data_IF_511867360463
#
_entry.id   IF_511867360463
#
_cell.length_a   1.000
_cell.length_b   1.000
_cell.length_c   1.000
_cell.angle_alpha   90.00
_cell.angle_beta   90.00
_cell.angle_gamma   90.00
#
_symmetry.space_group_name_H-M   'P 1'
#
loop_
_entity.id
_entity.type
_entity.pdbx_description
1 polymer ?
#
# COMPACT_ATOMS: atom_id res chain seq x y z
N UNK A 1 -6.31 -88.97 28.31
CA UNK A 1 -4.77 -88.02 27.74
C UNK A 1 -5.64 -87.65 26.48
N UNK A 2 -5.77 -86.28 26.47
CA UNK A 2 -6.00 -85.32 25.12
C UNK A 2 -4.69 -84.88 24.18
N UNK A 3 -4.61 -85.49 22.89
CA UNK A 3 -3.74 -84.84 22.46
C UNK A 3 -4.26 -83.42 21.63
N UNK A 4 -3.51 -82.65 22.07
CA UNK A 4 -4.49 -81.08 21.22
C UNK A 4 -3.44 -81.21 19.45
N UNK A 5 -4.55 -81.06 19.06
CA UNK A 5 -3.54 -80.34 17.07
C UNK A 5 -3.68 -79.15 16.96
N UNK A 6 -2.34 -78.41 16.62
CA UNK A 6 -2.22 -76.56 16.85
C UNK A 6 -2.60 -76.43 15.27
N UNK A 7 -3.32 -75.76 14.99
CA UNK A 7 -3.69 -75.57 13.75
C UNK A 7 -2.83 -73.68 13.93
N UNK A 8 -1.84 -74.00 12.77
CA UNK A 8 -1.40 -72.90 12.18
C UNK A 8 -2.40 -71.65 11.23
N UNK A 9 -2.21 -70.12 11.61
CA UNK A 9 -3.02 -69.85 11.00
C UNK A 9 -1.60 -68.76 10.00
N UNK A 10 -2.38 -68.62 8.65
CA UNK A 10 -1.91 -68.32 7.45
C UNK A 10 -2.14 -66.54 7.69
N UNK A 11 -0.57 -65.67 7.80
CA UNK A 11 -0.38 -64.55 8.03
C UNK A 11 -0.92 -64.18 6.90
N UNK A 12 -2.17 -63.29 6.56
CA UNK A 12 -1.85 -62.91 4.79
C UNK A 12 -2.11 -61.36 4.84
N UNK A 13 -0.48 -60.57 4.13
CA UNK A 13 -0.75 -59.52 4.30
C UNK A 13 -1.39 -58.55 3.75
N UNK A 14 -1.64 -57.42 4.66
CA UNK A 14 -1.96 -56.07 4.60
C UNK A 14 -1.14 -55.36 4.07
N UNK A 15 -1.20 -54.65 3.18
CA UNK A 15 0.04 -53.41 2.35
C UNK A 15 -1.01 -52.52 2.71
N UNK A 16 -0.90 -51.59 3.84
CA UNK A 16 -1.44 -51.09 4.29
C UNK A 16 -1.46 -49.35 3.25
N UNK A 17 -1.42 -49.12 2.30
CA UNK A 17 -1.33 -48.08 1.03
C UNK A 17 -1.67 -46.90 2.31
N UNK A 18 -0.84 -46.15 2.49
CA UNK A 18 -0.75 -44.63 3.44
C UNK A 18 -1.28 -43.75 2.14
N UNK A 19 -2.48 -43.51 1.93
CA UNK A 19 -2.84 -42.25 1.01
C UNK A 19 -2.63 -40.78 2.02
N UNK A 20 -1.07 -40.17 1.62
CA UNK A 20 -0.89 -38.94 2.16
C UNK A 20 -1.81 -38.07 1.27
N UNK A 21 -2.92 -37.61 2.56
CA UNK A 21 -4.13 -36.88 2.30
C UNK A 21 -2.94 -35.35 2.22
N UNK A 22 -2.96 -34.66 1.32
CA UNK A 22 -2.25 -33.72 0.92
C UNK A 22 -3.25 -32.56 1.15
N UNK A 23 -3.15 -32.33 2.78
CA UNK A 23 -3.57 -31.05 3.08
C UNK A 23 -2.74 -29.85 2.69
N UNK A 24 -3.85 -29.24 1.57
CA UNK A 24 -3.59 -28.31 1.23
C UNK A 24 -3.33 -27.01 2.11
N UNK A 25 -2.41 -26.42 2.28
CA UNK A 25 -2.21 -25.12 2.86
C UNK A 25 -3.16 -23.80 2.58
N UNK A 26 -4.07 -23.50 3.63
CA UNK A 26 -4.78 -22.62 3.29
C UNK A 26 -4.18 -21.54 2.82
N UNK A 27 -4.27 -21.04 1.48
CA UNK A 27 -3.71 -20.21 0.80
C UNK A 27 -3.47 -18.37 1.46
N UNK A 28 -3.15 -18.35 2.02
CA UNK A 28 -1.91 -17.14 2.22
C UNK A 28 -2.36 -16.07 0.93
N UNK A 29 -3.40 -15.69 0.91
CA UNK A 29 -4.08 -15.31 -0.49
C UNK A 29 -3.52 -14.08 -1.07
N UNK A 30 -3.51 -13.14 0.04
CA UNK A 30 -2.05 -12.12 -0.05
C UNK A 30 -1.47 -12.23 0.25
N UNK A 31 0.39 -12.21 -0.72
CA UNK A 31 1.65 -12.26 -0.33
C UNK A 31 2.55 -11.31 -0.51
N UNK A 32 3.83 -11.24 0.28
CA UNK A 32 4.56 -9.97 0.57
C UNK A 32 5.38 -10.24 -0.84
N UNK A 33 5.75 -9.29 -1.93
CA UNK A 33 6.44 -9.67 -3.09
C UNK A 33 7.18 -7.99 -3.74
N UNK A 34 8.38 -8.63 -4.31
CA UNK A 34 8.94 -7.43 -5.13
C UNK A 34 8.22 -6.67 -5.84
N UNK A 35 8.50 -5.52 -6.06
CA UNK A 35 7.79 -4.17 -7.00
C UNK A 35 8.18 -4.61 -8.38
N UNK A 36 6.81 -4.35 -9.24
CA UNK A 36 6.32 -5.39 -10.42
C UNK A 36 7.47 -4.03 -11.48
N UNK A 37 8.48 -4.44 -12.02
CA UNK A 37 8.46 -3.56 -13.13
C UNK A 37 7.83 -2.27 -13.78
N UNK A 38 6.49 -2.52 -13.60
CA UNK A 38 5.82 -1.57 -14.55
C UNK A 38 4.44 -1.86 -13.70
N UNK A 39 3.49 -0.19 -13.28
CA UNK A 39 2.55 -0.02 -12.64
C UNK A 39 1.04 0.52 -13.98
N UNK A 40 -0.20 -0.02 -13.77
CA UNK A 40 -1.45 0.31 -14.70
C UNK A 40 -1.99 1.18 -13.97
N UNK A 41 -1.66 1.43 -13.43
CA UNK A 41 -2.50 2.72 -12.22
C UNK A 41 -1.71 3.11 -11.21
N UNK A 42 -1.90 4.35 -10.28
CA UNK A 42 -1.43 5.23 -9.01
C UNK A 42 -2.75 5.70 -8.35
N UNK A 43 -2.87 5.79 -7.00
CA UNK A 43 -3.81 6.61 -6.04
C UNK A 43 -3.12 6.78 -4.93
N UNK A 44 -4.02 7.63 -4.53
CA UNK A 44 -3.42 8.72 -3.48
C UNK A 44 -5.16 8.47 -2.54
N UNK A 45 -4.88 8.67 -1.03
CA UNK A 45 -6.05 9.28 -0.15
C UNK A 45 -4.87 9.60 0.91
N UNK A 46 -5.98 10.69 1.01
CA UNK A 46 -5.94 12.20 1.94
C UNK A 46 -7.05 11.60 2.99
N UNK A 47 -6.66 11.13 4.03
CA UNK A 47 -6.72 10.65 4.83
C UNK A 47 -7.74 11.58 6.59
N UNK A 48 -8.65 11.92 6.63
CA UNK A 48 -8.91 12.71 7.76
C UNK A 48 -9.68 11.98 8.79
N UNK A 49 -10.31 13.03 10.17
CA UNK A 49 -11.20 12.37 11.06
C UNK A 49 -12.82 12.47 10.93
N UNK A 50 -12.91 13.50 10.06
CA UNK A 50 -14.06 13.83 9.66
C UNK A 50 -14.86 13.50 8.89
N UNK A 51 -14.06 12.65 7.79
CA UNK A 51 -14.51 11.55 6.88
C UNK A 51 -15.11 10.04 7.11
N UNK A 52 -14.91 9.81 8.70
CA UNK A 52 -14.66 8.46 9.02
C UNK A 52 -16.42 8.23 8.88
N UNK A 53 -16.71 6.68 8.80
CA UNK A 53 -18.18 6.52 8.41
C UNK A 53 -18.41 5.32 9.14
N UNK A 54 -19.49 5.05 9.77
CA UNK A 54 -19.42 3.54 10.77
C UNK A 54 -20.27 2.31 10.00
N UNK A 55 -20.75 1.44 10.04
CA UNK A 55 -21.02 0.44 9.62
C UNK A 55 -22.80 0.63 9.19
N UNK A 56 -22.89 1.06 10.11
CA UNK A 56 -24.65 2.12 9.88
C UNK A 56 -24.52 2.64 9.07
N UNK A 57 -23.68 3.20 8.28
CA UNK A 57 -23.88 4.18 8.02
C UNK A 57 -23.46 6.03 7.88
N UNK A 58 -23.35 6.04 9.60
CA UNK A 58 -23.46 7.06 10.53
C UNK A 58 -22.46 7.60 10.38
N UNK A 59 -22.06 8.96 9.92
CA UNK A 59 -21.04 9.78 10.12
C UNK A 59 -19.69 9.52 11.57
N UNK A 60 -19.14 9.38 11.93
CA UNK A 60 -18.42 9.21 13.59
C UNK A 60 -17.15 9.63 13.62
N UNK A 61 -16.98 10.95 14.76
CA UNK A 61 -15.73 11.13 14.43
C UNK A 61 -14.32 10.25 14.70
N UNK A 62 -13.11 9.94 13.94
CA UNK A 62 -12.24 9.65 14.07
C UNK A 62 -11.63 10.58 14.95
N UNK A 63 -9.97 10.08 14.88
CA UNK A 63 -8.60 10.66 15.95
C UNK A 63 -8.66 12.21 15.62
N UNK A 64 -9.19 13.88 16.82
CA UNK A 64 -8.64 14.57 16.60
C UNK A 64 -7.43 14.78 16.41
N UNK A 65 -6.78 15.76 15.28
CA UNK A 65 -5.45 15.82 15.04
C UNK A 65 -4.62 14.78 14.27
N UNK A 66 -5.42 13.69 13.84
CA UNK A 66 -4.96 12.53 13.01
C UNK A 66 -5.01 12.85 11.45
N UNK A 67 -4.30 12.16 11.01
CA UNK A 67 -4.17 12.34 9.27
C UNK A 67 -3.36 11.06 8.84
N UNK A 68 -3.71 10.87 7.92
CA UNK A 68 -2.95 9.45 7.23
C UNK A 68 -2.72 10.29 5.59
N UNK A 69 -1.99 9.89 4.66
CA UNK A 69 -1.40 9.34 3.75
C UNK A 69 -1.15 8.65 3.19
N UNK A 70 -2.23 7.80 2.20
CA UNK A 70 -2.06 6.15 1.43
C UNK A 70 -1.69 6.82 0.09
N UNK A 71 -0.62 5.97 -0.47
CA UNK A 71 0.07 5.63 -2.02
C UNK A 71 -0.24 4.70 -2.23
N UNK A 72 -0.70 4.18 -3.25
CA UNK A 72 -1.25 3.39 -4.20
C UNK A 72 -0.93 2.79 -5.41
N UNK A 73 0.57 2.35 -5.73
CA UNK A 73 0.89 1.85 -6.98
C UNK A 73 0.33 0.54 -7.31
N UNK A 74 -0.37 0.04 -8.70
CA UNK A 74 -0.99 -0.90 -8.97
C UNK A 74 -0.51 -2.04 -10.14
N UNK A 75 -0.59 -2.97 -10.31
CA UNK A 75 -0.15 -3.35 -11.74
C UNK A 75 -1.56 -4.40 -11.46
N UNK A 76 -2.63 -4.41 -12.09
CA UNK A 76 -3.35 -4.97 -12.50
C UNK A 76 -3.65 -6.22 -13.30
N UNK A 77 -2.46 -6.37 -14.09
CA UNK A 77 -2.92 -7.41 -14.78
C UNK A 77 -1.66 -8.31 -14.24
N UNK A 78 -1.08 -8.23 -12.59
CA UNK A 78 -0.17 -9.30 -11.88
C UNK A 78 -0.64 -9.23 -10.84
N UNK A 79 -1.80 -8.42 -10.69
CA UNK A 79 -2.76 -8.42 -9.57
C UNK A 79 -1.98 -8.01 -8.51
N UNK A 80 -1.09 -6.97 -8.37
CA UNK A 80 0.27 -6.15 -7.33
C UNK A 80 0.11 -5.31 -7.37
N UNK A 81 -0.56 -4.76 -5.61
CA UNK A 81 -0.87 -3.29 -5.58
C UNK A 81 0.65 -2.96 -4.40
N UNK A 82 1.59 -1.99 -4.70
CA UNK A 82 2.53 -1.55 -3.59
C UNK A 82 1.97 -0.43 -2.77
N UNK A 83 1.71 0.05 -1.51
CA UNK A 83 1.96 0.70 -1.26
C UNK A 83 3.09 1.81 -0.20
N UNK A 84 2.41 2.93 0.19
CA UNK A 84 3.43 3.90 1.15
C UNK A 84 2.04 4.44 2.04
N UNK A 85 1.85 3.80 2.94
CA UNK A 85 1.19 4.79 4.42
C UNK A 85 1.74 5.22 5.56
N UNK A 86 1.57 6.59 5.42
CA UNK A 86 2.30 7.18 6.28
C UNK A 86 0.84 7.84 7.35
N UNK A 87 0.97 7.68 8.26
CA UNK A 87 -0.44 8.19 9.66
C UNK A 87 0.36 8.89 10.32
N UNK A 88 0.06 10.11 11.02
CA UNK A 88 0.56 11.13 11.67
C UNK A 88 -0.54 11.44 12.70
N UNK A 89 -0.14 11.58 14.33
CA UNK A 89 -1.31 12.53 14.84
C UNK A 89 -2.09 10.60 15.41
N UNK A 90 -1.91 10.04 14.95
CA UNK A 90 -2.34 8.48 15.32
C UNK A 90 -2.24 7.78 16.77
N UNK A 91 -2.67 7.89 17.49
CA UNK A 91 -2.40 7.08 18.55
C UNK A 91 -2.74 5.57 19.23
N UNK A 92 -2.33 4.84 20.34
CA UNK A 92 -3.24 3.85 20.56
C UNK A 92 -2.90 3.13 19.90
N UNK A 93 -2.93 1.41 20.58
CA UNK A 93 -3.14 0.56 19.48
C UNK A 93 -3.54 0.03 18.54
N UNK A 94 -3.26 -0.52 17.35
CA UNK A 94 -4.73 -0.87 16.34
C UNK A 94 -5.29 -2.21 16.63
N UNK A 95 -6.47 -2.26 16.49
CA UNK A 95 -7.60 -3.07 16.03
C UNK A 95 -8.41 -3.17 14.84
N UNK A 96 -9.02 -4.45 14.69
CA UNK A 96 -9.95 -4.53 13.92
C UNK A 96 -10.50 -5.98 13.74
N UNK A 97 -11.63 -5.92 13.09
CA UNK A 97 -12.25 -6.88 12.59
C UNK A 97 -11.47 -8.39 11.31
N UNK A 98 -10.64 -7.17 11.14
CA UNK A 98 -9.90 -7.87 10.00
C UNK A 98 -8.58 -8.11 10.42
N UNK A 99 -8.13 -9.02 10.05
CA UNK A 99 -6.60 -9.53 9.59
C UNK A 99 -5.48 -8.25 10.31
N UNK A 100 -5.60 -7.52 9.78
CA UNK A 100 -4.60 -5.83 10.04
C UNK A 100 -6.03 -4.81 10.38
N UNK A 101 -5.35 -3.50 10.60
CA UNK A 101 -6.57 -2.71 10.87
C UNK A 101 -5.82 -1.49 10.11
N UNK A 102 -5.55 -1.88 9.17
CA UNK A 102 -5.47 -0.82 7.71
C UNK A 102 -5.77 -1.30 6.29
N UNK A 103 -6.65 -0.61 5.80
CA UNK A 103 -7.48 -1.18 4.35
C UNK A 103 -7.37 -0.08 3.53
N UNK A 104 -7.98 -0.95 2.08
CA UNK A 104 -8.95 -0.22 0.97
C UNK A 104 -10.34 -1.15 1.42
N UNK A 105 -11.32 0.03 1.62
CA UNK A 105 -12.85 -0.62 1.55
C UNK A 105 -13.20 -0.36 0.16
N UNK A 106 -14.59 -1.25 -0.62
CA UNK A 106 -15.36 -0.92 -1.51
C UNK A 106 -16.94 0.06 -0.68
N UNK A 107 -16.26 1.28 -1.04
CA UNK A 107 -16.35 1.94 -0.23
C UNK A 107 -16.98 3.19 -0.66
N UNK A 108 -18.12 4.00 -1.40
CA UNK A 108 -18.63 4.94 -2.20
C UNK A 108 -18.50 6.55 -0.89
N UNK A 109 -18.58 7.68 -1.78
CA UNK A 109 -18.17 8.80 -0.57
C UNK A 109 -19.51 8.47 0.02
N UNK A 110 -19.09 8.71 1.80
CA UNK A 110 -20.31 9.31 2.49
C UNK A 110 -20.78 7.72 2.76
N UNK A 111 -20.92 6.63 2.38
CA UNK A 111 -20.98 5.40 2.36
C UNK A 111 -20.22 4.36 3.31
N UNK A 112 -20.67 3.45 3.97
CA UNK A 112 -19.66 2.58 4.44
C UNK A 112 -19.59 0.92 3.43
N UNK A 113 -18.54 0.47 3.38
CA UNK A 113 -18.46 -0.65 2.53
C UNK A 113 -17.43 -1.90 3.35
N UNK A 114 -17.31 -3.24 2.51
CA UNK A 114 -16.68 -3.86 3.30
C UNK A 114 -14.94 -3.95 3.05
N UNK A 115 -13.96 -4.37 3.81
CA UNK A 115 -13.11 -4.22 2.96
C UNK A 115 -12.37 -5.21 2.04
N UNK A 116 -11.49 -5.12 0.79
CA UNK A 116 -11.10 -5.55 0.24
C UNK A 116 -9.44 -5.74 0.25
N UNK A 117 -8.69 -4.97 0.94
CA UNK A 117 -7.49 -5.58 0.79
C UNK A 117 -6.70 -5.37 2.69
N UNK A 118 -6.37 -5.92 3.03
CA UNK A 118 -5.66 -5.45 4.37
C UNK A 118 -4.15 -5.20 4.14
N UNK A 119 -3.66 -4.30 5.05
CA UNK A 119 -2.05 -4.21 4.68
C UNK A 119 -1.29 -3.74 6.14
N UNK A 120 -0.19 -4.38 6.32
CA UNK A 120 0.37 -4.35 7.51
C UNK A 120 0.01 -2.72 7.66
N UNK A 121 0.31 -3.41 9.53
CA UNK A 121 -0.14 -1.90 10.17
C UNK A 121 0.87 -0.94 10.40
N UNK A 122 1.26 0.62 9.99
CA UNK A 122 1.85 1.59 9.91
C UNK A 122 2.65 1.30 11.79
N UNK A 123 4.06 1.43 11.56
CA UNK A 123 5.28 1.23 12.42
C UNK A 123 6.10 2.40 12.35
N UNK A 124 6.29 3.00 13.66
CA UNK A 124 6.47 1.69 15.06
C UNK A 124 4.97 2.90 15.37
N UNK A 125 4.42 2.08 16.49
CA UNK A 125 3.42 2.37 17.26
C UNK A 125 4.03 3.35 18.09
N UNK A 126 3.42 4.52 18.32
CA UNK A 126 3.81 5.94 19.49
C UNK A 126 3.49 7.40 18.62
N UNK A 127 4.18 7.72 19.19
CA UNK A 127 4.33 9.52 19.28
C UNK A 127 4.13 10.01 17.67
N UNK A 128 5.45 8.67 17.25
CA UNK A 128 5.67 9.20 15.91
C UNK A 128 4.91 8.81 14.61
N UNK A 129 4.87 9.66 13.56
CA UNK A 129 4.60 9.06 12.14
C UNK A 129 4.56 7.85 11.84
N UNK A 130 3.34 7.17 11.99
CA UNK A 130 3.72 5.47 11.83
C UNK A 130 4.11 5.18 10.27
N UNK A 131 4.58 4.48 9.61
CA UNK A 131 4.71 3.88 8.02
C UNK A 131 4.81 2.70 7.86
N UNK A 132 3.99 2.17 6.94
CA UNK A 132 4.13 1.09 6.16
C UNK A 132 4.08 1.11 4.49
N UNK A 133 4.97 0.41 3.88
CA UNK A 133 5.19 0.24 2.49
C UNK A 133 5.85 -1.58 2.48
N UNK A 134 5.42 -1.42 0.94
CA UNK A 134 5.41 -2.89 0.36
C UNK A 134 4.96 -3.18 -0.49
N UNK A 135 5.15 -4.70 -1.11
CA UNK A 135 3.87 -4.65 -1.99
C UNK A 135 3.12 -5.61 -1.75
N UNK A 136 1.87 -6.17 -1.78
CA UNK A 136 1.60 -7.34 -1.88
C UNK A 136 0.73 -7.95 -2.92
N UNK A 137 0.92 -8.86 -3.40
CA UNK A 137 0.09 -9.82 -4.72
C UNK A 137 -1.33 -10.58 -4.27
N UNK A 138 -2.59 -10.28 -4.85
CA UNK A 138 -3.25 -11.07 -4.43
C UNK A 138 -3.77 -12.80 -5.50
N UNK A 139 -4.37 -13.30 -4.55
CA UNK A 139 -6.21 -12.95 -4.55
C UNK A 139 -6.22 -12.56 -3.28
N UNK A 140 -6.32 -11.46 -2.78
CA UNK A 140 -6.37 -10.79 -1.58
C UNK A 140 -7.43 -11.49 -0.77
N UNK A 141 -7.34 -11.19 0.76
CA UNK A 141 -8.17 -11.52 1.98
C UNK A 141 -7.90 -10.75 3.00
N UNK A 142 -8.97 -10.92 3.75
CA UNK A 142 -9.27 -9.33 4.88
C UNK A 142 -9.25 -10.41 6.08
N UNK A 143 -9.87 -11.84 6.41
CA UNK A 143 -10.16 -12.50 7.08
C UNK A 143 -11.60 -11.90 8.08
N UNK A 144 -12.04 -10.91 7.52
CA UNK A 144 -13.26 -10.24 7.45
C UNK A 144 -14.12 -11.43 6.67
N UNK A 145 -15.37 -12.27 7.37
CA UNK A 145 -16.43 -13.27 6.35
C UNK A 145 -17.65 -12.55 6.35
N UNK A 146 -17.98 -12.16 5.18
CA UNK A 146 -19.74 -11.79 4.72
C UNK A 146 -20.64 -12.67 3.72
N UNK A 147 -21.42 -12.69 4.34
CA UNK A 147 -22.53 -13.57 3.21
C UNK A 147 -21.56 -15.39 2.76
N UNK A 148 -21.22 -15.81 3.85
CA UNK A 148 -20.40 -17.02 3.92
C UNK A 148 -19.05 -16.84 3.23
N UNK A 149 -18.48 -16.14 2.69
CA UNK A 149 -16.85 -15.82 1.84
C UNK A 149 -16.27 -14.84 3.02
N UNK A 150 -14.87 -14.73 2.65
CA UNK A 150 -14.21 -13.60 2.48
C UNK A 150 -14.41 -12.31 2.05
N UNK A 151 -13.97 -11.40 2.40
CA UNK A 151 -14.60 -10.13 1.56
C UNK A 151 -13.56 -9.69 0.54
N UNK A 152 -12.10 -10.18 0.79
CA UNK A 152 -11.45 -9.83 -0.56
C UNK A 152 -11.77 -10.95 -1.95
N UNK A 153 -12.53 -12.04 -0.99
CA UNK A 153 -13.24 -13.11 -2.66
C UNK A 153 -13.35 -12.47 -3.57
N UNK A 154 -12.90 -12.71 -4.91
CA UNK A 154 -13.70 -12.20 -6.15
C UNK A 154 -13.58 -11.02 -6.26
N UNK A 155 -12.58 -9.91 -5.38
CA UNK A 155 -11.95 -8.35 -5.58
C UNK A 155 -10.65 -9.02 -6.35
N UNK A 156 -10.27 -7.59 -7.18
CA UNK A 156 -9.38 -7.74 -8.38
C UNK A 156 -9.11 -5.87 -8.25
N UNK A 157 -7.77 -5.58 -8.06
CA UNK A 157 -7.24 -4.51 -8.75
C UNK A 157 -7.82 -3.77 -9.74
N UNK A 158 -8.89 -4.24 -11.11
CA UNK A 158 -8.97 -3.70 -12.13
C UNK A 158 -10.38 -2.92 -11.83
N UNK A 159 -11.37 -3.38 -10.17
CA UNK A 159 -12.24 -2.69 -9.51
C UNK A 159 -11.74 -1.38 -9.20
N UNK A 160 -10.51 -1.61 -8.35
CA UNK A 160 -9.97 0.07 -8.42
C UNK A 160 -10.12 1.28 -9.38
N UNK A 161 -9.18 0.56 -10.31
CA UNK A 161 -8.71 1.14 -11.58
C UNK A 161 -10.35 1.84 -12.25
N UNK A 162 -11.38 0.93 -12.92
CA UNK A 162 -12.28 1.19 -13.02
C UNK A 162 -13.21 2.46 -12.78
N UNK A 163 -13.08 2.43 -10.61
CA UNK A 163 -13.62 3.60 -10.36
C UNK A 163 -13.31 3.35 -8.45
N UNK A 164 -11.98 4.64 -9.00
CA UNK A 164 -11.44 4.91 -7.83
C UNK A 164 -12.44 5.31 -6.79
N UNK A 165 -12.91 6.20 -7.00
CA UNK A 165 -14.27 7.21 -6.26
C UNK A 165 -15.22 6.04 -5.45
N UNK A 166 -15.18 4.91 -5.83
CA UNK A 166 -15.81 3.95 -5.29
C UNK A 166 -14.89 2.97 -4.10
N UNK A 167 -13.57 3.26 -3.65
CA UNK A 167 -12.56 2.86 -2.79
C UNK A 167 -12.33 3.80 -1.57
N UNK A 168 -12.18 3.55 -0.60
CA UNK A 168 -11.15 4.36 0.26
C UNK A 168 -10.18 3.50 1.02
N UNK A 169 -9.72 4.51 1.70
CA UNK A 169 -8.38 4.08 2.70
C UNK A 169 -8.84 4.29 4.29
N UNK A 170 -8.66 3.74 5.05
CA UNK A 170 -8.28 3.89 6.28
C UNK A 170 -7.59 3.22 7.46
N UNK A 171 -7.41 3.94 8.34
CA UNK A 171 -7.08 2.53 9.54
C UNK A 171 -7.68 2.71 11.36
N UNK A 172 -7.40 2.22 11.89
CA UNK A 172 -8.30 1.43 13.11
C UNK A 172 -7.34 1.42 14.47
N UNK A 173 -7.60 2.04 15.19
CA UNK A 173 -7.24 1.77 16.66
C UNK A 173 -8.61 1.59 17.96
N UNK A 174 -7.60 1.11 18.71
CA UNK A 174 -8.85 0.55 20.09
C UNK A 174 -9.74 1.55 20.38
N UNK A 175 -9.04 2.75 20.52
CA UNK A 175 -10.19 3.92 20.81
C UNK A 175 -11.05 4.29 19.41
N UNK A 176 -10.74 4.02 18.27
CA UNK A 176 -11.07 4.49 17.22
C UNK A 176 -11.75 3.33 16.37
N UNK A 177 -12.45 2.33 16.64
CA UNK A 177 -12.90 1.01 16.07
C UNK A 177 -13.55 1.53 14.79
N UNK A 178 -14.21 2.43 14.25
CA UNK A 178 -15.14 2.55 13.50
C UNK A 178 -14.09 3.41 12.57
N UNK A 179 -13.05 3.38 12.66
CA UNK A 179 -11.69 3.99 11.66
C UNK A 179 -11.12 5.32 12.35
N UNK A 180 -10.07 5.42 12.93
CA UNK A 180 -8.81 6.68 13.09
C UNK A 180 -8.62 7.72 12.27
N UNK A 181 -8.53 7.83 11.00
CA UNK A 181 -8.85 8.67 9.67
C UNK A 181 -9.52 7.38 8.56
N UNK A 182 -10.10 8.25 8.03
CA UNK A 182 -10.41 7.40 6.43
C UNK A 182 -10.51 9.00 5.40
N UNK A 183 -10.47 8.24 3.75
CA UNK A 183 -10.38 8.98 2.77
C UNK A 183 -10.92 8.37 1.73
N UNK A 184 -11.62 9.01 0.77
CA UNK A 184 -11.68 8.56 -0.81
C UNK A 184 -10.10 8.53 -1.79
N UNK A 185 -9.97 7.17 -2.38
CA UNK A 185 -9.21 6.74 -2.86
C UNK A 185 -9.27 7.80 -4.27
N UNK A 186 -8.17 8.84 -4.86
CA UNK A 186 -8.09 9.60 -6.07
C UNK A 186 -6.69 9.50 -7.02
N UNK A 187 -7.22 9.57 -8.44
CA UNK A 187 -6.18 8.68 -9.27
C UNK A 187 -5.11 9.75 -9.48
N UNK A 188 -3.59 9.48 -9.31
CA UNK A 188 -2.95 10.18 -9.21
C UNK A 188 -2.12 10.04 -10.38
N UNK A 189 -1.13 9.89 -11.17
CA UNK A 189 0.13 9.94 -12.54
C UNK A 189 0.65 8.81 -11.99
N UNK A 190 1.07 7.86 -12.92
CA UNK A 190 1.85 6.83 -12.69
C UNK A 190 3.89 7.55 -13.05
N UNK A 191 4.27 6.66 -12.04
CA UNK A 191 5.38 7.53 -11.76
C UNK A 191 5.48 8.94 -11.44
N UNK A 192 4.06 9.34 -10.59
CA UNK A 192 4.30 10.51 -9.65
C UNK A 192 5.49 10.81 -9.30
N UNK A 193 5.50 12.35 -9.36
CA UNK A 193 6.72 13.22 -8.95
C UNK A 193 7.32 12.82 -7.79
N UNK A 194 8.73 12.62 -8.27
CA UNK A 194 9.78 12.64 -7.79
C UNK A 194 9.81 12.45 -5.89
N UNK A 195 9.44 11.98 -5.28
CA UNK A 195 9.21 11.24 -3.56
C UNK A 195 10.42 11.22 -2.75
N UNK A 196 11.30 12.23 -3.10
CA UNK A 196 12.65 12.67 -2.35
C UNK A 196 13.68 11.29 -2.14
N UNK A 197 13.34 9.77 -2.83
CA UNK A 197 14.87 9.44 -3.65
C UNK A 197 15.55 9.48 -4.98
N UNK A 198 16.63 9.55 -4.37
CA UNK A 198 17.25 9.74 -5.52
C UNK A 198 17.81 9.11 -6.99
N UNK A 199 17.08 9.17 -8.07
CA UNK A 199 17.47 8.63 -8.93
C UNK A 199 18.01 9.21 -9.66
N UNK A 200 19.53 9.03 -9.24
CA UNK A 200 20.90 9.24 -10.58
C UNK A 200 21.02 8.51 -11.60
N UNK A 201 20.43 9.23 -12.80
CA UNK A 201 20.16 8.89 -14.19
C UNK A 201 21.78 9.65 -14.61
N UNK A 202 22.28 8.86 -14.31
CA UNK A 202 23.69 9.07 -15.42
C UNK A 202 23.36 8.27 -16.61
N UNK A 203 23.26 9.24 -17.07
CA UNK A 203 22.76 9.08 -18.82
C UNK A 203 24.46 8.68 -19.17
N UNK A 204 24.03 7.68 -19.79
CA UNK A 204 25.09 6.64 -20.27
C UNK A 204 25.54 7.38 -22.38
N UNK A 205 26.02 8.77 -21.60
CA UNK A 205 26.73 9.31 -22.62
C UNK A 205 27.88 8.52 -23.62
N UNK A 206 26.84 7.56 -24.44
CA UNK A 206 27.48 6.94 -25.81
C UNK A 206 28.54 7.56 -26.09
N UNK A 207 29.86 7.46 -26.01
CA UNK A 207 30.54 8.24 -26.15
C UNK A 207 31.30 9.06 -27.92
N UNK A 208 31.17 9.94 -28.54
CA UNK A 208 31.85 10.46 -29.42
C UNK A 208 32.68 11.43 -29.14
N UNK A 209 34.01 11.70 -28.83
CA UNK A 209 34.71 12.64 -29.42
C UNK A 209 34.83 14.10 -28.52
N UNK A 210 35.91 14.42 -28.12
CA UNK A 210 37.54 15.38 -28.12
C UNK A 210 37.03 16.19 -26.83
N UNK A 211 38.62 16.86 -26.96
CA UNK A 211 39.11 17.93 -26.07
C UNK A 211 38.82 18.38 -24.75
N UNK A 212 40.07 18.58 -23.96
CA UNK A 212 40.16 18.95 -22.72
C UNK A 212 40.57 20.51 -23.28
N UNK A 213 40.51 21.23 -22.30
CA UNK A 213 41.27 22.12 -21.34
C UNK A 213 41.24 22.37 -19.97
N UNK A 214 42.47 22.48 -19.50
CA UNK A 214 42.10 22.47 -17.93
C UNK A 214 43.43 24.12 -17.68
N UNK A 215 42.69 24.50 -16.37
CA UNK A 215 43.50 25.89 -16.26
C UNK A 215 42.34 26.78 -15.54
N UNK A 216 42.19 27.91 -15.15
CA UNK A 216 43.23 28.04 -13.64
C UNK A 216 42.82 28.79 -12.63
N UNK A 217 42.97 28.73 -11.99
CA UNK A 217 43.01 30.13 -10.49
C UNK A 217 43.62 31.33 -11.09
N UNK A 218 42.97 32.64 -11.05
CA UNK A 218 42.91 33.63 -10.99
C UNK A 218 41.84 34.52 -9.87
N UNK A 219 43.07 35.92 -10.05
CA UNK A 219 42.63 36.66 -8.39
C UNK A 219 41.76 37.82 -9.07
N UNK A 220 41.09 38.38 -8.07
CA UNK A 220 40.96 40.00 -7.85
C UNK A 220 41.15 40.82 -9.23
N UNK A 221 39.46 41.61 -9.54
CA UNK A 221 40.12 43.25 -9.03
C UNK A 221 38.40 43.98 -10.06
N UNK A 222 38.29 44.75 -8.82
CA UNK A 222 36.55 45.72 -8.93
C UNK A 222 37.13 46.73 -10.24
N UNK A 223 35.85 47.16 -10.76
CA UNK A 223 36.08 48.83 -11.27
C UNK A 223 34.31 49.05 -11.21
N UNK A 224 34.12 50.17 -10.80
CA UNK A 224 33.09 50.61 -11.27
C UNK A 224 33.31 51.42 -12.29
N UNK A 225 32.05 52.08 -12.93
CA UNK A 225 32.41 53.28 -14.06
C UNK A 225 30.70 54.07 -14.32
N UNK A 226 30.70 55.19 -13.59
CA UNK A 226 28.92 55.55 -13.48
C UNK A 226 29.19 56.83 -14.65
N UNK A 227 28.38 56.85 -15.88
CA UNK A 227 27.94 57.52 -16.60
C UNK A 227 26.46 57.95 -17.17
N UNK A 228 25.79 58.16 -15.89
CA UNK A 228 24.85 59.43 -16.17
C UNK A 228 24.78 60.17 -17.46
N UNK A 229 23.33 60.24 -17.41
CA UNK A 229 22.13 61.29 -18.33
C UNK A 229 22.45 61.20 -19.89
N UNK A 230 21.40 61.27 -20.65
CA UNK A 230 20.19 62.87 -20.17
C UNK A 230 19.50 62.57 -21.80
N UNK A 231 17.85 62.75 -21.94
CA UNK A 231 16.98 63.67 -21.22
C UNK A 231 15.19 63.14 -21.71
N UNK A 232 14.47 63.91 -21.23
CA UNK A 232 12.97 63.75 -22.02
C UNK A 232 12.33 63.43 -22.89
N UNK A 233 11.31 63.33 -22.50
CA UNK A 233 10.09 64.51 -21.76
C UNK A 233 8.66 63.89 -22.39
N UNK A 234 7.27 64.15 -21.17
CA UNK A 234 5.95 64.54 -21.89
C UNK A 234 4.98 63.81 -22.19
N UNK A 235 3.48 63.42 -22.76
CA UNK A 235 2.70 64.12 -21.64
C UNK A 235 1.57 63.01 -21.64
N UNK A 236 0.27 63.16 -20.54
CA UNK A 236 -0.03 64.41 -20.08
C UNK A 236 -1.17 63.43 -19.08
#
# INVERSE_FOLDING_TARGET
MTKKTYARPLTIGALAGVALLAVGSPAFADTEVDEPSQFTSAFTVMATPDQVINNDGVATPGQSGATGTFTFRINSDQEIICYDIRLEGVSGDYQSPAKTATHIHEAAVGKPGPPRIAFPNPAPVGDGPRTSSGCLQGPFTTGVVANGADTGTNFSLKQIEANPAGFTGDSHTVDFAAGVVRGQLTSIPVGGVDTGAGGTATGELSGWGLAATAGGLGLVAATALVVQRRRAAAAK
#
